data_IF_591153810951
#
_entry.id   IF_591153810951
#
_cell.length_a   1.000
_cell.length_b   1.000
_cell.length_c   1.000
_cell.angle_alpha   90.00
_cell.angle_beta   90.00
_cell.angle_gamma   90.00
#
_symmetry.space_group_name_H-M   'P 1'
#
loop_
_entity.id
_entity.type
_entity.pdbx_description
1 polymer ?
#
# COMPACT_ATOMS: atom_id res chain seq x y z
N UNK A 1 4.54 -13.88 2.38
CA UNK A 1 5.09 -12.96 4.07
C UNK A 1 4.15 -11.88 3.67
N UNK A 2 3.87 -11.23 5.11
CA UNK A 2 2.66 -10.50 4.66
C UNK A 2 3.77 -9.21 5.37
N UNK A 3 3.47 -7.85 4.93
CA UNK A 3 4.17 -6.46 4.84
C UNK A 3 3.19 -5.46 4.73
N UNK A 4 3.39 -4.92 6.06
CA UNK A 4 2.52 -3.45 6.58
C UNK A 4 3.08 -2.18 5.84
N UNK A 5 2.58 -1.60 5.37
CA UNK A 5 2.89 0.08 4.80
C UNK A 5 2.12 0.75 5.74
N UNK A 6 2.52 1.41 6.13
CA UNK A 6 1.46 2.89 7.00
C UNK A 6 1.88 3.92 6.29
N UNK A 7 1.07 4.96 6.19
CA UNK A 7 0.96 6.04 5.25
C UNK A 7 0.50 5.54 3.66
N UNK A 8 -0.45 6.36 3.29
CA UNK A 8 -1.10 5.82 1.42
C UNK A 8 -0.61 7.29 0.86
N UNK A 9 0.51 8.00 1.46
CA UNK A 9 0.87 9.25 0.74
C UNK A 9 1.56 9.08 -0.84
N UNK A 10 2.16 9.61 -1.40
CA UNK A 10 3.09 9.41 -2.29
C UNK A 10 4.35 8.10 -2.51
N UNK A 11 4.72 8.35 -1.09
CA UNK A 11 5.79 6.98 -1.14
C UNK A 11 5.32 6.45 0.06
N UNK A 12 3.95 5.80 0.64
CA UNK A 12 3.70 4.80 0.95
C UNK A 12 3.21 4.15 -0.56
N UNK A 13 2.72 4.71 -1.04
CA UNK A 13 2.00 4.32 -2.47
C UNK A 13 3.49 3.65 -3.34
N UNK A 14 4.32 4.37 -3.57
CA UNK A 14 5.40 3.67 -4.46
C UNK A 14 6.11 2.19 -3.70
N UNK A 15 5.91 2.25 -1.86
CA UNK A 15 6.38 1.04 -1.68
C UNK A 15 5.74 -0.13 -1.82
N UNK A 16 4.53 0.14 -1.32
CA UNK A 16 3.07 -0.50 -1.48
C UNK A 16 3.02 -1.30 -3.10
N UNK A 17 3.13 -0.50 -4.12
CA UNK A 17 3.51 -0.91 -5.49
C UNK A 17 4.50 -1.88 -5.57
N UNK A 18 5.66 -1.41 -5.31
CA UNK A 18 6.94 -2.30 -5.64
C UNK A 18 7.10 -3.93 -4.62
N UNK A 19 6.26 -4.12 -3.53
CA UNK A 19 6.22 -4.90 -3.04
C UNK A 19 4.69 -5.85 -3.02
N UNK A 20 3.54 -4.89 -4.00
CA UNK A 20 2.82 -5.93 -4.93
C UNK A 20 2.56 -6.62 -6.23
N UNK A 21 3.82 -5.96 -6.58
CA UNK A 21 4.65 -6.71 -8.01
C UNK A 21 5.29 -8.01 -8.00
N UNK A 22 5.94 -8.16 -6.27
CA UNK A 22 6.34 -9.49 -5.94
C UNK A 22 6.07 -10.35 -5.83
N UNK A 23 5.61 -11.72 -5.95
CA UNK A 23 4.90 -12.83 -5.47
C UNK A 23 5.61 -13.32 -4.44
N UNK A 24 4.89 -13.78 -3.67
CA UNK A 24 4.72 -14.36 -2.02
C UNK A 24 4.23 -12.87 -1.27
N UNK A 25 4.21 -11.86 -2.09
CA UNK A 25 4.41 -10.90 -0.54
C UNK A 25 2.49 -10.43 -0.42
N UNK A 26 2.13 -10.13 0.80
CA UNK A 26 0.51 -9.71 0.98
C UNK A 26 0.75 -8.10 1.50
N UNK A 27 0.38 -7.26 1.09
CA UNK A 27 0.23 -5.77 1.24
C UNK A 27 -0.89 -5.42 1.92
N UNK A 28 -0.27 -5.18 3.14
CA UNK A 28 -1.31 -4.18 3.64
C UNK A 28 -1.10 -2.87 3.97
N UNK A 29 -2.02 -1.97 3.33
CA UNK A 29 -1.88 -0.13 3.20
C UNK A 29 -2.69 0.33 4.57
N UNK A 30 -1.99 0.98 5.12
CA UNK A 30 -3.14 1.56 6.42
C UNK A 30 -2.59 3.51 6.27
N UNK A 31 -3.54 3.95 6.36
CA UNK A 31 -3.43 5.45 6.67
C UNK A 31 -4.40 6.03 8.00
N UNK A 32 -4.32 7.03 8.36
CA UNK A 32 -4.98 7.88 9.42
C UNK A 32 -6.71 7.86 9.04
N UNK A 33 -6.95 8.22 7.83
CA UNK A 33 -8.38 8.26 7.09
C UNK A 33 -8.54 6.71 6.23
N UNK A 34 -9.71 6.00 6.62
CA UNK A 34 -9.76 4.97 5.51
C UNK A 34 -9.93 5.51 4.11
N UNK A 35 -10.51 6.76 3.72
CA UNK A 35 -10.08 7.51 2.52
C UNK A 35 -8.98 7.53 1.66
N UNK A 36 -7.89 7.59 2.42
CA UNK A 36 -6.77 7.96 2.14
C UNK A 36 -5.97 6.23 2.15
N UNK A 37 -6.51 5.47 2.57
CA UNK A 37 -6.03 4.10 2.40
C UNK A 37 -6.59 3.48 1.40
N UNK A 38 -8.05 3.89 1.57
CA UNK A 38 -8.47 3.48 -0.12
C UNK A 38 -7.81 4.36 -1.60
N UNK A 39 -7.85 5.32 -1.53
CA UNK A 39 -7.36 5.73 -2.48
C UNK A 39 -6.03 5.94 -2.94
N UNK A 40 -5.20 5.40 -2.11
CA UNK A 40 -3.64 4.64 -2.11
C UNK A 40 -3.64 3.74 -2.92
N UNK A 41 -4.39 2.44 -2.57
CA UNK A 41 -4.75 1.39 -2.88
C UNK A 41 -5.19 1.44 -4.19
N UNK A 42 -6.00 1.97 -4.36
CA UNK A 42 -6.69 2.67 -5.86
C UNK A 42 -5.44 2.75 -7.05
N UNK A 43 -4.42 2.96 -6.86
CA UNK A 43 -3.48 3.78 -6.97
C UNK A 43 -1.90 2.96 -7.44
N UNK A 44 -2.27 1.78 -6.69
CA UNK A 44 -1.58 0.56 -6.36
C UNK A 44 -2.00 -0.64 -7.92
N UNK A 45 -3.35 -0.67 -8.10
CA UNK A 45 -3.86 -1.32 -8.69
C UNK A 45 -3.06 -1.57 -10.24
#
# INVERSE_FOLDING_TARGET
MKVGVIGAGTMGQGIAKAFAQVDGYTVALCDIKQEWAEGGKDKIA
#
